data_IF_034014626618
#
_entry.id   IF_034014626618
#
_cell.length_a   1.000
_cell.length_b   1.000
_cell.length_c   1.000
_cell.angle_alpha   90.00
_cell.angle_beta   90.00
_cell.angle_gamma   90.00
#
_symmetry.space_group_name_H-M   'P 1'
#
loop_
_entity.id
_entity.type
_entity.pdbx_description
1 polymer ?
#
# COMPACT_ATOMS: atom_id res chain seq x y z
N UNK A 1 -0.87 16.38 7.87
CA UNK A 1 -0.21 14.86 8.34
C UNK A 1 1.64 15.48 8.18
N UNK A 2 2.37 15.67 8.97
CA UNK A 2 3.92 15.41 8.45
C UNK A 2 4.42 14.41 7.56
N UNK A 3 5.14 14.78 6.66
CA UNK A 3 5.85 13.82 6.09
C UNK A 3 6.12 12.59 6.44
N UNK A 4 6.73 12.48 7.62
CA UNK A 4 7.22 11.54 8.66
C UNK A 4 5.43 10.27 9.27
N UNK A 5 4.57 11.03 9.44
CA UNK A 5 3.41 10.73 9.90
C UNK A 5 3.22 9.87 8.68
N UNK A 6 3.07 9.89 7.60
CA UNK A 6 2.46 9.43 5.80
C UNK A 6 2.78 7.96 6.14
N UNK A 7 4.25 7.62 6.29
CA UNK A 7 4.85 6.42 6.33
C UNK A 7 4.82 5.74 7.71
N UNK A 8 4.19 6.41 8.75
CA UNK A 8 3.74 5.49 9.56
C UNK A 8 2.92 4.33 9.65
N UNK A 9 3.69 2.73 10.15
CA UNK A 9 2.55 1.82 9.75
C UNK A 9 1.28 1.72 9.81
N UNK A 10 0.19 1.00 9.26
CA UNK A 10 -1.06 0.96 9.56
C UNK A 10 -1.66 0.83 10.92
N UNK A 11 -0.97 -0.61 11.27
CA UNK A 11 -1.15 -0.94 12.79
C UNK A 11 -0.66 0.21 13.80
N UNK A 12 0.40 0.80 13.80
CA UNK A 12 0.94 2.13 14.95
C UNK A 12 0.05 3.14 14.66
N UNK A 13 -0.47 3.64 13.69
CA UNK A 13 -2.33 4.39 13.68
C UNK A 13 -3.45 4.19 14.01
N UNK A 14 -3.36 2.63 13.93
CA UNK A 14 -4.70 2.19 14.62
C UNK A 14 -4.58 2.32 15.99
N UNK A 15 -3.12 2.00 16.82
CA UNK A 15 -2.92 1.77 17.71
C UNK A 15 -3.42 3.28 18.44
N UNK A 16 -2.31 4.43 17.95
CA UNK A 16 -2.46 5.78 18.28
C UNK A 16 -3.78 6.38 18.59
N UNK A 17 -5.24 5.68 17.47
CA UNK A 17 -6.34 6.84 17.35
C UNK A 17 -6.56 7.38 16.59
N UNK A 18 -5.10 7.12 14.99
CA UNK A 18 -5.12 7.99 14.36
C UNK A 18 -6.18 8.08 13.08
N UNK A 19 -6.45 6.76 12.83
CA UNK A 19 -7.52 6.35 11.98
C UNK A 19 -8.51 5.68 12.65
N UNK A 20 -9.67 5.63 11.91
CA UNK A 20 -10.82 4.63 12.29
C UNK A 20 -10.15 2.80 12.58
N UNK A 21 -11.05 2.43 13.17
CA UNK A 21 -10.55 0.99 13.50
C UNK A 21 -12.15 0.29 13.96
N UNK A 22 -12.28 -0.72 13.04
CA UNK A 22 -13.45 -1.61 13.85
C UNK A 22 -12.85 -3.17 15.14
N UNK A 23 -13.50 -3.21 16.03
CA UNK A 23 -13.31 -4.34 16.45
C UNK A 23 -13.42 -5.60 15.47
N UNK A 24 -12.91 -6.19 15.08
CA UNK A 24 -13.04 -7.92 13.99
C UNK A 24 -12.74 -9.16 15.41
N UNK A 25 -13.60 -9.66 15.97
CA UNK A 25 -13.56 -11.19 16.76
C UNK A 25 -13.88 -12.43 16.08
N UNK A 26 -12.80 -13.00 16.52
CA UNK A 26 -12.71 -14.22 16.09
C UNK A 26 -13.10 -15.39 17.59
N UNK A 27 -14.04 -15.71 17.95
CA UNK A 27 -14.89 -16.82 18.89
C UNK A 27 -14.28 -17.98 18.52
N UNK A 28 -13.44 -18.59 17.55
CA UNK A 28 -13.77 -20.30 17.34
C UNK A 28 -13.06 -20.72 18.27
N UNK A 29 -12.23 -20.08 19.21
CA UNK A 29 -11.48 -20.93 20.06
C UNK A 29 -11.41 -20.90 21.40
N UNK A 30 -12.72 -20.13 22.03
CA UNK A 30 -13.06 -19.62 23.23
C UNK A 30 -12.99 -18.12 23.38
N UNK A 31 -12.86 -17.36 24.90
CA UNK A 31 -13.30 -16.11 24.99
C UNK A 31 -12.26 -15.16 24.39
N UNK A 32 -13.46 -13.98 23.99
CA UNK A 32 -12.36 -12.43 23.53
C UNK A 32 -11.14 -12.21 23.77
N UNK A 33 -10.23 -12.37 23.36
CA UNK A 33 -8.78 -11.91 23.80
C UNK A 33 -8.42 -10.87 22.82
N UNK A 34 -9.83 -9.73 22.53
CA UNK A 34 -9.44 -8.42 22.03
C UNK A 34 -8.82 -7.42 23.20
N UNK A 35 -7.47 -7.18 22.50
CA UNK A 35 -6.71 -6.35 23.05
C UNK A 35 -7.43 -4.67 23.49
N UNK A 36 -6.55 -3.89 24.20
CA UNK A 36 -7.25 -2.46 24.24
C UNK A 36 -6.78 -2.16 23.53
N UNK A 37 -6.83 -1.13 22.59
CA UNK A 37 -6.62 -0.74 21.74
C UNK A 37 -5.37 -0.05 21.35
N UNK A 38 -4.43 0.74 22.66
CA UNK A 38 -3.33 1.16 22.72
C UNK A 38 -2.39 0.40 22.46
N UNK A 39 -2.71 -1.27 23.34
CA UNK A 39 -1.98 -2.24 23.22
C UNK A 39 -1.74 -2.73 21.77
N UNK A 40 -2.21 -2.51 20.92
CA UNK A 40 -2.22 -3.49 19.20
C UNK A 40 -0.57 -3.57 19.59
N UNK A 41 -0.17 -4.74 19.00
CA UNK A 41 1.50 -4.84 19.18
C UNK A 41 1.82 -3.84 17.86
N UNK A 42 3.03 -3.54 18.28
CA UNK A 42 3.83 -2.05 17.39
C UNK A 42 4.56 -3.84 15.96
N UNK A 43 4.23 -4.72 16.25
CA UNK A 43 4.56 -6.16 15.28
C UNK A 43 3.38 -5.79 14.69
N UNK A 44 3.01 -6.14 13.20
CA UNK A 44 2.40 -6.21 12.36
C UNK A 44 1.47 -7.63 12.42
N UNK A 45 1.95 -8.70 12.89
CA UNK A 45 1.74 -10.41 13.21
C UNK A 45 0.67 -10.09 14.46
N UNK A 46 -0.53 -10.06 14.24
CA UNK A 46 -1.35 -10.22 15.62
C UNK A 46 -1.36 -11.29 16.47
N UNK A 47 -0.95 -11.63 17.53
CA UNK A 47 -1.06 -12.01 18.93
C UNK A 47 -2.03 -12.83 19.60
N UNK A 48 -3.59 -11.99 19.09
CA UNK A 48 -4.16 -12.87 19.39
C UNK A 48 -5.57 -12.64 18.60
N UNK A 49 -6.84 -13.14 18.31
CA UNK A 49 -7.38 -13.40 17.27
C UNK A 49 -8.44 -12.24 17.19
N UNK A 50 -8.95 -12.05 18.08
CA UNK A 50 -9.11 -10.68 18.13
C UNK A 50 -8.62 -9.60 17.82
N UNK A 51 -9.02 -8.69 17.19
CA UNK A 51 -8.10 -7.42 16.33
C UNK A 51 -8.73 -6.08 16.33
N UNK A 52 -7.94 -5.22 16.80
CA UNK A 52 -8.26 -4.15 15.71
C UNK A 52 -7.95 -3.87 14.36
N UNK A 53 -9.24 -3.81 13.34
CA UNK A 53 -8.85 -3.88 12.32
C UNK A 53 -9.05 -2.10 11.48
N UNK A 54 -8.69 -1.76 10.54
CA UNK A 54 -8.55 -0.46 9.70
C UNK A 54 -9.99 -0.47 9.35
N UNK A 55 -10.86 0.52 9.39
CA UNK A 55 -12.59 0.88 8.96
C UNK A 55 -11.56 1.40 7.45
N UNK A 56 -11.86 0.95 6.74
CA UNK A 56 -11.99 1.94 5.29
C UNK A 56 -13.23 2.75 4.62
N UNK A 57 -12.44 4.11 5.24
CA UNK A 57 -13.54 5.29 4.75
C UNK A 57 -13.45 5.89 3.57
N UNK A 58 -13.37 5.45 2.30
CA UNK A 58 -12.96 5.59 1.16
C UNK A 58 -12.02 6.71 0.67
N UNK A 59 -11.24 6.90 1.59
CA UNK A 59 -10.21 7.88 1.76
C UNK A 59 -8.97 7.04 1.66
N UNK A 60 -7.57 7.53 1.18
CA UNK A 60 -6.55 7.50 0.99
C UNK A 60 -5.54 7.81 2.08
N UNK A 61 -5.54 7.20 3.32
CA UNK A 61 -4.86 7.72 4.34
C UNK A 61 -3.38 7.13 4.83
N UNK A 62 -3.18 6.06 4.09
CA UNK A 62 -1.87 5.86 4.30
C UNK A 62 -1.15 5.55 3.10
N UNK A 63 0.48 5.32 2.70
CA UNK A 63 0.74 5.30 1.36
C UNK A 63 1.38 3.63 1.73
N UNK A 64 0.29 2.98 2.73
CA UNK A 64 0.55 1.75 2.41
C UNK A 64 -0.04 0.77 0.95
N UNK A 65 0.34 -0.41 1.20
CA UNK A 65 0.05 -1.07 0.02
C UNK A 65 -1.91 -1.19 -0.31
N UNK A 66 -1.96 -1.31 0.46
CA UNK A 66 -3.77 -1.50 0.95
C UNK A 66 -4.43 -0.47 0.27
N UNK A 67 -3.86 0.91 0.37
CA UNK A 67 -4.61 2.08 -0.04
C UNK A 67 -4.08 2.69 -1.16
N UNK A 68 -2.63 2.75 -1.73
CA UNK A 68 -2.01 3.03 -3.07
C UNK A 68 -2.24 2.19 -3.94
N UNK A 69 -2.87 0.69 -3.89
CA UNK A 69 -2.42 0.06 -4.47
C UNK A 69 -1.06 -0.21 -5.00
N UNK A 70 -0.04 -0.81 -4.16
CA UNK A 70 1.35 -0.29 -4.46
C UNK A 70 1.97 -1.12 -5.43
N UNK A 71 0.94 -3.00 -5.26
CA UNK A 71 1.83 -3.34 -6.14
C UNK A 71 1.55 -3.23 -7.28
N UNK A 72 -0.01 -3.47 -7.67
CA UNK A 72 -1.02 -2.68 -8.96
C UNK A 72 -0.11 -1.28 -9.73
N UNK A 73 0.49 -0.43 -8.72
CA UNK A 73 1.25 1.06 -9.35
C UNK A 73 2.65 0.68 -9.66
N UNK A 74 3.24 -0.16 -9.08
CA UNK A 74 4.79 -1.13 -9.26
C UNK A 74 4.58 -1.60 -10.34
N UNK A 75 3.87 -2.97 -10.66
CA UNK A 75 3.53 -3.39 -11.75
C UNK A 75 3.33 -2.40 -13.58
N UNK A 76 2.35 -1.61 -13.06
CA UNK A 76 2.19 -0.28 -14.27
C UNK A 76 3.52 0.40 -14.31
N UNK A 77 4.18 0.78 -13.49
CA UNK A 77 5.97 1.42 -13.54
C UNK A 77 6.49 0.77 -14.27
N UNK A 78 6.66 -0.59 -13.91
CA UNK A 78 7.30 -1.24 -14.32
C UNK A 78 6.64 -1.78 -15.92
N UNK A 79 6.01 -1.85 -16.66
CA UNK A 79 4.91 -2.02 -17.94
C UNK A 79 5.59 -0.64 -18.74
N UNK A 80 5.17 0.49 -18.18
CA UNK A 80 5.16 1.85 -18.97
C UNK A 80 6.48 1.52 -19.25
N UNK A 81 7.74 1.27 -18.16
CA UNK A 81 9.13 1.95 -18.69
C UNK A 81 9.69 0.87 -18.96
N UNK A 82 9.06 -0.88 -19.63
CA UNK A 82 9.83 -1.73 -20.76
C UNK A 82 9.14 -0.63 -21.86
N UNK A 83 7.47 -0.52 -22.16
CA UNK A 83 6.94 0.25 -22.96
C UNK A 83 7.71 1.64 -23.54
N UNK A 84 8.50 2.43 -22.69
CA UNK A 84 9.62 3.99 -23.15
C UNK A 84 10.62 2.81 -23.88
N UNK A 85 10.97 1.76 -23.01
CA UNK A 85 12.64 1.72 -23.65
C UNK A 85 12.27 0.71 -25.20
N UNK A 86 11.03 -0.36 -25.16
CA UNK A 86 11.25 -0.15 -26.51
C UNK A 86 10.88 1.00 -27.61
N UNK A 87 10.39 1.61 -27.72
CA UNK A 87 9.48 2.96 -28.57
C UNK A 87 11.09 3.39 -28.64
N UNK A 88 12.07 3.67 -27.39
CA UNK A 88 13.24 4.19 -27.72
C UNK A 88 14.38 3.63 -28.47
N UNK A 89 14.43 2.00 -28.30
CA UNK A 89 15.09 1.52 -29.30
C UNK A 89 14.38 1.30 -30.57
N UNK A 90 13.13 1.34 -30.96
CA UNK A 90 12.73 1.30 -32.27
C UNK A 90 12.85 3.05 -33.24
N UNK A 91 12.63 4.33 -32.21
CA UNK A 91 13.23 5.55 -32.76
C UNK A 91 14.92 5.25 -33.20
N UNK A 92 15.46 4.62 -31.99
CA UNK A 92 17.17 5.13 -32.47
C UNK A 92 17.64 3.52 -33.79
N UNK A 93 16.64 2.68 -33.66
CA UNK A 93 16.71 1.88 -34.53
C UNK A 93 16.26 2.57 -36.15
N UNK A 94 14.91 3.06 -36.19
CA UNK A 94 14.71 4.18 -37.23
C UNK A 94 15.50 4.93 -37.83
N UNK A 95 16.12 5.77 -37.03
CA UNK A 95 17.27 6.21 -36.91
C UNK A 95 18.11 6.13 -37.93
N UNK A 96 18.74 4.71 -37.16
CA UNK A 96 20.27 4.34 -37.71
C UNK A 96 19.79 3.65 -39.22
N UNK A 97 18.98 3.41 -39.45
CA UNK A 97 18.32 3.04 -40.92
C UNK A 97 18.13 4.04 -42.01
N UNK A 98 18.00 5.34 -41.80
CA UNK A 98 18.18 6.23 -42.51
C UNK A 98 16.74 7.37 -42.40
N UNK A 99 15.74 6.48 -41.60
CA UNK A 99 14.04 7.02 -41.58
C UNK A 99 14.42 8.15 -40.83
N UNK A 100 14.71 9.65 -41.74
CA UNK A 100 14.66 10.68 -41.32
C UNK A 100 13.83 11.98 -41.05
N UNK A 101 12.45 10.80 -40.89
CA UNK A 101 10.93 11.67 -40.27
C UNK A 101 10.84 12.89 -39.41
N UNK A 102 11.44 13.95 -39.99
CA UNK A 102 11.49 15.60 -39.29
C UNK A 102 10.47 16.00 -39.74
N UNK A 103 9.05 15.75 -38.79
CA UNK A 103 8.19 16.70 -38.96
C UNK A 103 8.03 17.47 -37.73
#
# INVERSE_FOLDING_TARGET
MSRTDAHVPIHIRIARGDLAATAHHDHASGECDLPPRHDVAHDWRPVTRCQWRFAFTGIYVCSCEMCHEGRAHRAERRRSRHTATSDARLAVRRWNTGDRTLE
#
